data_IF_989523807498
#
_entry.id   IF_989523807498
#
_cell.length_a   1.000
_cell.length_b   1.000
_cell.length_c   1.000
_cell.angle_alpha   90.00
_cell.angle_beta   90.00
_cell.angle_gamma   90.00
#
_symmetry.space_group_name_H-M   'P 1'
#
loop_
_entity.id
_entity.type
_entity.pdbx_description
1 polymer ?
#
# COMPACT_ATOMS: atom_id res chain seq x y z
N UNK A 1 -10.40 -3.36 4.92
CA UNK A 1 -10.68 -4.41 3.96
C UNK A 1 -9.51 -5.30 4.08
N UNK A 2 -8.16 -5.06 3.83
CA UNK A 2 -7.02 -5.75 4.09
C UNK A 2 -6.94 -6.67 5.06
N UNK A 3 -6.99 -6.14 6.61
CA UNK A 3 -7.52 -6.96 7.73
C UNK A 3 -8.63 -8.43 7.41
N UNK A 4 -9.67 -8.37 6.87
CA UNK A 4 -10.74 -8.57 6.70
C UNK A 4 -10.44 -10.31 5.42
N UNK A 5 -9.68 -9.49 5.00
CA UNK A 5 -9.27 -11.02 3.64
C UNK A 5 -8.11 -11.98 4.15
N UNK A 6 -7.68 -11.91 5.25
CA UNK A 6 -6.75 -12.32 5.84
C UNK A 6 -7.38 -13.93 5.90
N UNK A 7 -7.07 -15.26 5.56
CA UNK A 7 -7.49 -16.43 5.73
C UNK A 7 -7.88 -16.82 4.59
N UNK A 8 -8.24 -16.03 3.92
CA UNK A 8 -9.50 -16.09 2.60
C UNK A 8 -8.28 -16.40 1.56
N UNK A 9 -8.95 -17.14 0.20
CA UNK A 9 -7.68 -16.96 -0.84
C UNK A 9 -7.66 -15.60 -1.46
N UNK A 10 -8.01 -14.95 -1.24
CA UNK A 10 -8.12 -13.65 -1.83
C UNK A 10 -7.27 -12.70 -0.73
N UNK A 11 -6.27 -13.47 0.19
CA UNK A 11 -5.54 -12.65 1.08
C UNK A 11 -4.00 -12.00 0.01
N UNK A 12 -4.06 -10.93 0.85
CA UNK A 12 -2.88 -9.85 0.27
C UNK A 12 -1.75 -10.22 0.18
N UNK A 13 -0.89 -10.62 -0.89
CA UNK A 13 0.52 -10.73 -0.78
C UNK A 13 1.01 -9.96 -0.99
N UNK A 14 2.38 -9.86 0.23
CA UNK A 14 3.05 -8.71 0.61
C UNK A 14 4.32 -9.00 0.37
N UNK A 15 4.83 -9.83 0.14
CA UNK A 15 6.32 -10.58 0.17
C UNK A 15 7.45 -10.00 -1.31
N UNK A 16 8.34 -9.12 -0.64
CA UNK A 16 8.95 -8.06 -1.79
C UNK A 16 8.17 -7.06 -2.05
N UNK A 17 7.50 -6.89 -1.50
CA UNK A 17 6.13 -5.38 -2.22
C UNK A 17 6.69 -4.07 -1.40
N UNK A 18 6.24 -2.90 -2.24
CA UNK A 18 5.60 -1.64 -1.28
C UNK A 18 4.20 -2.01 -1.09
N UNK A 19 3.75 -1.63 0.36
CA UNK A 19 2.54 -1.83 0.98
C UNK A 19 1.69 -0.18 0.97
N UNK A 20 0.59 -0.01 0.47
CA UNK A 20 -0.04 0.85 0.18
C UNK A 20 -1.28 0.60 1.31
N UNK A 21 -1.41 1.57 2.07
CA UNK A 21 -2.36 1.36 3.25
C UNK A 21 -3.00 2.91 3.38
N UNK A 22 -4.58 2.88 3.48
CA UNK A 22 -5.33 4.17 3.68
C UNK A 22 -6.63 3.52 4.23
N UNK A 23 -7.03 4.49 5.25
CA UNK A 23 -8.34 4.60 5.37
C UNK A 23 -9.23 6.28 5.97
N UNK A 24 -10.65 5.83 5.87
CA UNK A 24 -11.43 7.30 6.20
C UNK A 24 -11.86 7.36 7.54
N UNK A 25 -11.48 8.23 8.60
CA UNK A 25 -12.68 8.78 9.81
C UNK A 25 -11.98 7.67 10.92
N UNK A 26 -11.04 6.47 10.35
CA UNK A 26 -10.87 5.61 11.52
C UNK A 26 -10.65 6.26 12.74
N UNK A 27 -10.45 5.30 13.94
CA UNK A 27 -9.98 6.16 15.50
C UNK A 27 -8.74 5.20 15.42
N UNK A 28 -7.63 5.68 16.06
CA UNK A 28 -6.40 5.28 15.73
C UNK A 28 -6.19 3.90 16.47
N UNK A 29 -7.01 3.65 17.36
CA UNK A 29 -6.94 1.90 18.17
C UNK A 29 -7.34 1.40 17.74
N UNK A 30 -8.53 1.50 16.09
CA UNK A 30 -9.03 0.03 15.00
C UNK A 30 -7.55 0.15 14.34
N UNK A 31 -7.29 2.03 13.54
CA UNK A 31 -6.24 1.16 12.81
C UNK A 31 -4.81 0.74 13.39
N UNK A 32 -4.47 0.85 14.76
CA UNK A 32 -3.51 -0.60 15.66
C UNK A 32 -4.30 -1.48 15.26
N UNK A 33 -5.08 -2.10 15.73
CA UNK A 33 -5.76 -3.34 16.03
C UNK A 33 -5.64 -3.74 14.57
N UNK A 34 -5.68 -3.29 13.41
CA UNK A 34 -5.96 -3.66 11.74
C UNK A 34 -4.51 -4.00 11.58
N UNK A 35 -3.20 -2.96 11.98
CA UNK A 35 -2.12 -3.12 11.68
C UNK A 35 -1.63 -4.11 12.30
N UNK A 36 -1.76 -4.43 13.61
CA UNK A 36 -1.18 -5.23 14.76
C UNK A 36 -1.95 -7.26 14.40
N UNK A 37 -3.07 -7.07 13.80
CA UNK A 37 -3.40 -8.01 12.79
C UNK A 37 -2.30 -8.37 11.69
N UNK A 38 -2.49 -7.42 10.90
CA UNK A 38 -1.17 -7.97 9.77
C UNK A 38 0.17 -7.90 10.14
N UNK A 39 0.75 -7.79 11.06
CA UNK A 39 1.90 -7.94 11.71
C UNK A 39 1.73 -9.60 12.38
N UNK A 40 0.78 -9.71 12.99
CA UNK A 40 0.95 -10.96 13.62
C UNK A 40 0.53 -12.68 12.44
N UNK A 41 -0.54 -11.94 11.47
CA UNK A 41 -0.24 -12.88 10.42
C UNK A 41 1.20 -12.60 9.34
N UNK A 42 2.24 -12.18 9.96
CA UNK A 42 3.45 -12.22 8.95
C UNK A 42 3.39 -11.47 8.10
N UNK A 43 2.43 -10.61 7.74
CA UNK A 43 2.20 -9.57 6.12
C UNK A 43 3.42 -8.55 5.96
N UNK A 44 3.77 -8.04 7.33
CA UNK A 44 4.47 -6.80 7.55
C UNK A 44 6.07 -7.74 7.04
N UNK A 45 6.31 -8.54 7.18
CA UNK A 45 7.79 -9.64 7.84
C UNK A 45 8.58 -9.45 6.62
N UNK A 46 8.15 -9.27 5.27
CA UNK A 46 9.19 -9.00 3.86
C UNK A 46 8.48 -7.89 2.82
N UNK A 47 7.81 -7.21 3.40
CA UNK A 47 7.72 -5.99 2.78
C UNK A 47 8.84 -5.49 2.57
N UNK A 48 8.92 -4.59 1.19
CA UNK A 48 10.39 -3.76 1.14
C UNK A 48 10.17 -1.77 1.34
N UNK A 49 8.42 -1.89 1.78
CA UNK A 49 8.49 -0.18 2.17
C UNK A 49 6.74 -0.20 2.19
N UNK A 50 6.63 0.83 3.25
CA UNK A 50 5.18 0.65 3.32
C UNK A 50 4.74 2.43 3.38
N UNK A 51 3.72 2.80 2.72
CA UNK A 51 3.22 4.16 2.41
C UNK A 51 1.79 3.99 2.69
N UNK A 52 1.48 5.19 3.82
CA UNK A 52 0.48 5.55 3.88
C UNK A 52 -0.65 6.72 3.33
N UNK A 53 -1.77 6.87 2.90
CA UNK A 53 -2.26 7.77 2.21
C UNK A 53 -2.73 8.83 3.04
N UNK A 54 -3.14 9.89 2.80
CA UNK A 54 -3.37 10.94 3.52
C UNK A 54 -3.97 10.66 4.95
N UNK A 55 -4.66 9.53 5.49
CA UNK A 55 -5.20 8.79 6.70
C UNK A 55 -6.07 9.98 7.18
N UNK A 56 -7.17 10.30 5.95
CA UNK A 56 -8.23 11.73 6.22
C UNK A 56 -9.41 11.20 7.52
N UNK A 57 -9.26 12.38 8.18
CA UNK A 57 -10.12 12.43 9.83
C UNK A 57 -9.64 10.93 10.25
N UNK A 58 -8.57 10.68 10.34
CA UNK A 58 -8.11 9.35 11.22
C UNK A 58 -7.47 10.03 12.41
N UNK A 59 -7.96 11.17 13.47
CA UNK A 59 -7.24 11.35 14.26
C UNK A 59 -8.22 10.93 15.79
N UNK A 60 -7.72 10.87 17.03
CA UNK A 60 -7.83 11.07 18.14
C UNK A 60 -8.53 11.61 18.95
N UNK A 61 -9.34 11.69 19.71
CA UNK A 61 -9.58 12.53 20.47
C UNK A 61 -8.64 13.70 21.48
N UNK A 62 -9.16 14.32 21.89
CA UNK A 62 -7.98 15.49 22.37
C UNK A 62 -7.31 14.93 23.72
N UNK A 63 -8.12 14.07 24.56
CA UNK A 63 -7.93 13.42 25.92
C UNK A 63 -7.27 12.20 25.97
N UNK A 64 -6.63 11.48 24.64
CA UNK A 64 -6.47 10.19 24.61
C UNK A 64 -5.17 10.15 24.89
N UNK A 65 -4.42 11.08 24.70
CA UNK A 65 -2.88 11.00 24.91
C UNK A 65 -1.70 10.52 23.99
N UNK A 66 -1.67 10.15 22.99
CA UNK A 66 -1.31 9.58 21.95
C UNK A 66 -2.12 10.30 20.42
N UNK A 67 -1.22 9.70 19.28
CA UNK A 67 -0.96 10.28 17.67
C UNK A 67 -1.52 8.74 16.74
N UNK A 68 -2.08 8.79 15.97
CA UNK A 68 -2.56 8.25 15.06
C UNK A 68 -0.54 7.72 14.49
N UNK A 69 0.13 8.80 14.45
CA UNK A 69 2.02 8.62 13.63
C UNK A 69 2.24 7.58 15.04
N UNK A 70 2.60 7.98 16.47
CA UNK A 70 2.81 6.82 17.29
C UNK A 70 2.24 5.57 17.11
N UNK A 71 0.88 5.20 17.21
CA UNK A 71 0.29 4.24 16.71
C UNK A 71 0.61 3.41 15.73
N UNK A 72 1.37 3.52 14.63
CA UNK A 72 1.68 3.21 13.10
C UNK A 72 3.17 3.14 13.36
N UNK A 73 3.71 4.16 13.86
CA UNK A 73 5.36 3.79 14.40
C UNK A 73 5.65 2.73 15.29
N UNK A 74 4.88 2.48 16.31
CA UNK A 74 4.68 1.33 17.65
C UNK A 74 5.19 0.19 16.36
N UNK A 75 3.47 -0.13 15.45
CA UNK A 75 3.76 -1.24 14.92
C UNK A 75 5.08 -1.28 13.74
N UNK A 76 5.05 -0.30 13.40
CA UNK A 76 5.82 -0.49 11.57
C UNK A 76 7.32 -0.03 11.96
N UNK A 77 7.56 0.90 12.98
CA UNK A 77 9.20 1.43 13.24
C UNK A 77 10.23 0.31 13.43
N UNK A 78 10.04 -0.42 13.98
CA UNK A 78 11.18 -1.56 14.05
C UNK A 78 11.56 -2.50 12.67
N UNK A 79 10.65 -2.82 11.83
CA UNK A 79 10.60 -3.20 10.55
C UNK A 79 12.09 -2.73 9.41
N UNK A 80 12.61 -1.83 9.48
CA UNK A 80 13.73 -1.80 9.30
C UNK A 80 13.28 -1.27 7.87
N UNK A 81 12.09 -0.98 7.21
CA UNK A 81 11.79 -0.52 5.69
C UNK A 81 11.15 0.94 5.70
N UNK A 82 11.77 1.41 4.75
CA UNK A 82 11.15 3.41 4.47
C UNK A 82 9.80 3.22 4.77
N UNK A 83 9.20 4.21 5.16
CA UNK A 83 7.79 4.13 5.54
C UNK A 83 7.45 6.06 5.31
N UNK A 84 6.60 6.11 4.53
CA UNK A 84 6.05 7.01 3.92
C UNK A 84 4.24 7.52 4.28
N UNK A 85 4.40 8.89 4.32
CA UNK A 85 3.05 9.25 4.75
C UNK A 85 1.99 10.45 3.62
N UNK A 86 0.53 10.40 3.72
CA UNK A 86 0.44 11.65 2.78
C UNK A 86 0.29 11.37 1.30
N UNK A 87 0.08 9.85 0.77
CA UNK A 87 0.02 9.77 -0.63
C UNK A 87 -1.35 10.32 -0.80
N UNK A 88 -1.76 10.66 -1.80
CA UNK A 88 -2.78 11.26 -2.17
C UNK A 88 -3.90 10.64 -3.19
N UNK A 89 -4.01 9.11 -2.81
CA UNK A 89 -4.54 8.22 -3.31
C UNK A 89 -5.59 7.99 -2.19
N UNK A 90 -6.61 6.89 -2.78
CA UNK A 90 -7.85 6.51 -2.01
C UNK A 90 -8.76 7.95 -1.18
N UNK A 91 -9.09 7.76 0.21
CA UNK A 91 -10.04 9.12 1.10
C UNK A 91 -9.12 10.09 0.71
N UNK A 92 -8.87 11.25 0.31
CA UNK A 92 -8.35 12.62 0.20
C UNK A 92 -9.00 13.70 0.37
N UNK A 93 -8.50 14.75 1.18
CA UNK A 93 -9.35 15.98 0.68
C UNK A 93 -8.92 16.65 -0.60
N UNK A 94 -8.21 16.47 -1.36
CA UNK A 94 -8.21 17.21 -2.59
C UNK A 94 -8.33 16.47 -3.37
N UNK A 95 -8.13 17.01 -4.81
CA UNK A 95 -7.76 15.53 -6.20
C UNK A 95 -7.05 14.42 -5.74
N UNK A 96 -7.72 13.22 -5.68
CA UNK A 96 -7.37 12.24 -5.33
C UNK A 96 -5.95 11.35 -7.04
N UNK A 97 -5.35 11.00 -6.50
CA UNK A 97 -3.87 10.33 -8.37
C UNK A 97 -4.80 8.82 -8.03
N UNK A 98 -4.27 8.62 -9.57
CA UNK A 98 -4.49 7.44 -9.72
C UNK A 98 -3.42 6.39 -9.24
N UNK A 99 -3.53 5.32 -8.17
CA UNK A 99 -2.43 4.53 -7.80
C UNK A 99 -2.21 3.35 -8.82
N UNK A 100 -1.36 3.19 -9.76
CA UNK A 100 -1.65 1.64 -10.30
C UNK A 100 -0.78 0.95 -9.06
N UNK A 101 -1.89 0.12 -8.76
CA UNK A 101 -1.25 -1.30 -8.24
C UNK A 101 -0.82 -2.60 -8.99
N UNK A 102 0.39 -3.41 -8.18
CA UNK A 102 0.69 -4.51 -9.11
C UNK A 102 1.69 -4.06 -9.89
N UNK A 103 2.21 -3.10 -9.94
CA UNK A 103 3.76 -2.62 -10.90
C UNK A 103 4.34 -2.35 -10.10
N UNK A 104 5.85 -2.58 -10.91
CA UNK A 104 7.17 -1.92 -9.97
C UNK A 104 7.29 -0.50 -10.26
N UNK A 105 7.60 -0.75 -8.43
CA UNK A 105 7.87 0.69 -8.67
C UNK A 105 9.38 0.72 -7.66
N UNK A 106 9.46 2.12 -7.21
CA UNK A 106 10.46 2.66 -6.39
C UNK A 106 10.34 3.95 -5.33
N UNK A 107 10.43 3.39 -3.60
CA UNK A 107 10.30 3.97 -3.12
C UNK A 107 11.43 4.81 -2.40
N UNK A 108 11.60 6.14 -2.08
CA UNK A 108 12.83 6.51 -1.80
C UNK A 108 12.28 7.51 -0.22
N UNK A 109 12.71 7.57 0.66
CA UNK A 109 12.88 8.17 1.85
C UNK A 109 13.76 8.80 2.31
N UNK A 110 14.40 9.68 2.36
CA UNK A 110 15.41 10.67 3.08
C UNK A 110 14.84 12.07 3.55
N UNK A 111 14.93 11.73 5.09
CA UNK A 111 14.60 12.72 5.78
C UNK A 111 13.38 12.90 5.69
N UNK A 112 13.01 14.06 5.12
CA UNK A 112 11.77 14.86 4.97
C UNK A 112 11.11 14.76 3.45
N UNK A 113 12.38 14.03 2.73
CA UNK A 113 12.04 14.12 1.09
C UNK A 113 11.71 12.49 1.04
N UNK A 114 10.68 12.34 -0.15
CA UNK A 114 9.39 11.42 0.07
C UNK A 114 9.51 11.01 -1.51
N UNK A 115 9.75 10.10 -2.57
CA UNK A 115 9.81 9.42 -4.00
C UNK A 115 9.44 8.46 -4.30
N UNK A 116 8.19 8.31 -4.77
CA UNK A 116 7.62 7.13 -5.28
C UNK A 116 7.54 7.60 -6.87
N UNK A 117 8.67 6.44 -7.68
CA UNK A 117 8.47 6.30 -9.15
C UNK A 117 7.97 5.08 -9.69
N UNK A 118 6.86 5.08 -10.74
CA UNK A 118 6.35 3.75 -11.47
C UNK A 118 7.47 3.64 -12.20
N UNK A 119 7.98 2.47 -12.32
CA UNK A 119 8.96 1.58 -13.11
C UNK A 119 8.66 0.76 -13.93
N UNK A 120 7.19 0.79 -14.42
CA UNK A 120 7.06 0.06 -15.57
C UNK A 120 5.34 0.40 -15.96
N UNK A 121 4.87 -0.11 -17.55
CA UNK A 121 3.57 0.55 -17.99
C UNK A 121 2.53 -0.19 -16.73
N UNK A 122 1.50 0.52 -16.11
CA UNK A 122 0.06 -0.22 -15.79
C UNK A 122 -0.51 -0.18 -16.67
N UNK A 123 -0.66 0.23 -18.09
CA UNK A 123 -1.79 -0.53 -19.64
C UNK A 123 -0.32 -1.01 -20.00
N UNK A 124 -1.76 -2.07 -21.20
CA UNK A 124 -0.66 -2.38 -22.17
C UNK A 124 -0.70 -1.03 -23.46
N UNK A 125 -0.06 -0.46 -23.94
CA UNK A 125 -0.44 0.39 -25.20
C UNK A 125 -0.91 -0.22 -26.29
N UNK A 126 -1.53 0.61 -26.93
CA UNK A 126 -2.81 -0.14 -27.76
C UNK A 126 -2.06 -0.37 -29.25
N UNK A 127 -0.62 -0.09 -29.76
CA UNK A 127 0.40 -0.79 -31.08
C UNK A 127 1.00 -2.19 -30.20
N UNK A 128 1.02 -2.27 -29.08
CA UNK A 128 2.13 -3.65 -28.92
C UNK A 128 0.96 -4.67 -28.80
N UNK A 129 -0.66 -4.52 -28.18
CA UNK A 129 -1.66 -5.39 -28.19
C UNK A 129 -1.54 -5.79 -29.83
N UNK A 130 -1.47 -5.25 -30.75
CA UNK A 130 -1.27 -5.52 -32.54
C UNK A 130 -0.54 -6.64 -32.88
N UNK A 131 1.14 -6.86 -32.17
CA UNK A 131 2.08 -7.32 -32.36
C UNK A 131 1.63 -8.95 -31.63
N UNK A 132 0.91 -9.08 -30.80
CA UNK A 132 0.72 -10.12 -29.94
C UNK A 132 -0.80 -10.97 -30.92
N UNK A 133 -1.50 -10.51 -31.84
CA UNK A 133 -2.30 -11.27 -32.73
C UNK A 133 -1.23 -12.17 -34.19
N UNK A 134 -0.44 -11.78 -33.99
CA UNK A 134 0.78 -12.28 -35.67
C UNK A 134 1.43 -13.74 -35.45
N UNK A 135 0.94 -14.54 -34.71
CA UNK A 135 1.70 -15.98 -34.40
C UNK A 135 0.93 -17.00 -34.82
N UNK A 136 0.38 -17.60 -36.19
CA UNK A 136 0.12 -18.97 -36.44
C UNK A 136 0.60 -19.75 -35.75
N UNK A 137 -0.75 -20.87 -35.40
CA UNK A 137 -1.26 -21.28 -35.81
C UNK A 137 -0.04 -23.56 -35.26
N UNK A 138 -0.57 -23.97 -34.40
CA UNK A 138 -0.32 -25.29 -34.52
C UNK A 138 -1.09 -26.22 -33.67
N UNK A 139 -2.29 -26.76 -33.98
CA UNK A 139 -2.23 -28.37 -32.88
C UNK A 139 -1.81 -29.13 -33.01
N UNK A 140 -0.83 -29.75 -32.07
CA UNK A 140 -1.17 -31.11 -31.96
C UNK A 140 -1.00 -32.08 -30.74
N UNK A 141 -1.81 -32.67 -30.75
CA UNK A 141 -2.37 -33.60 -29.36
C UNK A 141 -2.04 -33.55 -28.29
#
# INVERSE_FOLDING_TARGET
MLAASLGTPYELRTDDRILFLEDLGEKPYRIDRMLMQLKLAGKLDSVRGIIFGEMLDCFQMQDQGYSLREVVMRIVGDIGVPVAYGLRSGHVARQNITLPMGVKAELQVRGSEVSLKILEPATRSVAAAASAKKGEQSFQV
#
